data_IF_363815401529
#
_entry.id   IF_363815401529
#
_cell.length_a   1.000
_cell.length_b   1.000
_cell.length_c   1.000
_cell.angle_alpha   90.00
_cell.angle_beta   90.00
_cell.angle_gamma   90.00
#
_symmetry.space_group_name_H-M   'P 1'
#
loop_
_entity.id
_entity.type
_entity.pdbx_description
1 polymer ?
#
# COMPACT_ATOMS: atom_id res chain seq x y z
N UNK A 1 6.01 15.16 43.91
CA UNK A 1 5.02 15.12 43.01
C UNK A 1 5.10 15.64 41.42
N UNK A 2 5.99 16.04 40.85
CA UNK A 2 6.52 16.46 40.00
C UNK A 2 6.86 15.81 38.74
N UNK A 3 6.77 14.69 38.48
CA UNK A 3 7.71 13.93 37.44
C UNK A 3 6.52 13.33 36.40
N UNK A 4 4.93 13.28 36.20
CA UNK A 4 4.10 13.14 35.97
C UNK A 4 3.51 14.23 34.63
N UNK A 5 4.08 15.52 35.11
CA UNK A 5 3.38 16.69 34.01
C UNK A 5 4.61 16.57 32.71
N UNK A 6 5.77 16.27 32.89
CA UNK A 6 7.15 16.60 32.23
C UNK A 6 7.09 14.91 31.21
N UNK A 7 6.49 13.97 31.68
CA UNK A 7 6.53 12.65 30.65
C UNK A 7 5.26 12.80 29.43
N UNK A 8 4.15 13.67 30.20
CA UNK A 8 2.79 13.82 29.79
C UNK A 8 3.45 15.23 28.42
N UNK A 9 4.30 15.71 28.41
CA UNK A 9 4.49 17.03 27.83
C UNK A 9 5.26 16.82 26.29
N UNK A 10 6.27 15.29 27.12
CA UNK A 10 6.69 14.81 25.92
C UNK A 10 6.37 13.45 25.44
N UNK A 11 5.56 12.82 25.93
CA UNK A 11 4.74 12.12 24.89
C UNK A 11 3.83 13.43 23.91
N UNK A 12 3.67 13.87 24.07
CA UNK A 12 2.40 15.37 23.34
C UNK A 12 3.34 15.48 22.15
N UNK A 13 4.60 16.15 23.01
CA UNK A 13 5.55 16.36 21.41
C UNK A 13 6.04 15.29 20.85
N UNK A 14 6.18 14.47 21.43
CA UNK A 14 6.55 12.80 20.33
C UNK A 14 4.87 12.90 19.42
N UNK A 15 3.82 12.96 19.59
CA UNK A 15 3.09 12.77 19.20
C UNK A 15 2.59 14.30 18.03
N UNK A 16 2.98 15.32 18.41
CA UNK A 16 3.05 16.58 17.54
C UNK A 16 4.21 16.36 16.15
N UNK A 17 4.75 15.46 16.94
CA UNK A 17 5.95 15.52 15.77
C UNK A 17 6.17 14.42 14.70
N UNK A 18 4.88 13.03 15.06
CA UNK A 18 4.98 12.03 14.16
C UNK A 18 3.19 12.73 13.29
N UNK A 19 2.64 13.93 13.88
CA UNK A 19 1.31 14.21 13.53
C UNK A 19 2.32 15.05 11.95
N UNK A 20 3.24 15.75 12.24
CA UNK A 20 3.93 16.95 11.42
C UNK A 20 4.55 16.06 10.15
N UNK A 21 5.41 14.91 10.71
CA UNK A 21 5.82 14.02 9.69
C UNK A 21 4.93 13.56 8.54
N UNK A 22 3.55 13.17 9.41
CA UNK A 22 2.87 12.56 8.43
C UNK A 22 1.97 13.44 7.58
N UNK A 23 1.71 14.90 8.16
CA UNK A 23 1.31 16.11 7.31
C UNK A 23 2.23 16.49 5.91
N UNK A 24 3.16 16.73 6.41
CA UNK A 24 4.43 16.21 4.89
C UNK A 24 4.54 15.39 4.47
N UNK A 25 4.04 14.27 4.39
CA UNK A 25 3.28 13.12 3.26
C UNK A 25 2.07 13.54 2.75
N UNK A 26 1.26 14.22 3.24
CA UNK A 26 -0.26 14.74 3.20
C UNK A 26 0.08 15.69 2.13
N UNK A 27 0.54 16.69 2.20
CA UNK A 27 0.89 18.24 1.42
C UNK A 27 0.27 17.77 -0.07
N UNK A 28 0.05 17.02 -0.54
CA UNK A 28 -0.49 16.33 -2.04
C UNK A 28 -1.50 16.68 -2.52
N UNK A 29 -2.54 16.26 -1.00
CA UNK A 29 -4.04 15.85 -1.56
C UNK A 29 -5.28 16.16 -0.49
N UNK A 30 -5.04 16.90 0.29
CA UNK A 30 -6.25 16.88 1.32
C UNK A 30 -6.19 18.85 1.13
N UNK A 31 -7.81 19.00 0.47
CA UNK A 31 -8.40 20.18 0.77
C UNK A 31 -8.53 20.48 2.27
N UNK A 32 -8.31 21.94 2.12
CA UNK A 32 -8.55 22.58 4.18
C UNK A 32 -9.61 22.65 4.79
N UNK A 33 -10.94 22.16 3.78
CA UNK A 33 -11.96 22.25 4.71
C UNK A 33 -12.65 21.37 5.37
N UNK A 34 -12.02 20.15 5.77
CA UNK A 34 -12.19 19.01 6.76
C UNK A 34 -11.78 19.80 8.28
N UNK A 35 -10.45 20.64 8.33
CA UNK A 35 -10.01 20.95 9.59
C UNK A 35 -10.77 21.89 10.81
N UNK A 36 -11.38 22.58 9.62
CA UNK A 36 -11.92 23.79 10.72
C UNK A 36 -13.32 23.28 11.52
N UNK A 37 -14.05 22.17 10.59
CA UNK A 37 -15.36 21.73 11.63
C UNK A 37 -15.10 20.94 11.94
N UNK A 38 -13.95 20.26 12.59
CA UNK A 38 -13.69 19.84 13.69
C UNK A 38 -12.91 20.02 15.07
N UNK A 39 -12.41 21.40 14.87
CA UNK A 39 -12.38 22.44 16.19
C UNK A 39 -13.44 22.79 16.57
N UNK A 40 -14.06 23.11 15.94
CA UNK A 40 -15.37 23.71 16.00
C UNK A 40 -16.22 22.70 17.33
N UNK A 41 -16.10 21.01 16.47
CA UNK A 41 -17.05 20.40 17.43
C UNK A 41 -16.14 19.52 18.88
N UNK A 42 -14.82 20.38 19.14
CA UNK A 42 -14.32 19.78 20.58
C UNK A 42 -14.40 20.87 21.62
N UNK A 43 -14.94 22.10 21.44
CA UNK A 43 -15.36 22.73 22.19
C UNK A 43 -16.73 22.72 23.11
N UNK A 44 -17.59 21.76 23.16
CA UNK A 44 -19.03 22.46 23.11
C UNK A 44 -19.74 20.89 24.05
N UNK A 45 -18.80 20.18 24.34
CA UNK A 45 -19.57 18.60 24.89
C UNK A 45 -18.19 18.14 25.66
N UNK A 46 -18.43 17.90 27.00
CA UNK A 46 -17.56 17.34 27.86
C UNK A 46 -17.23 15.93 27.57
N UNK A 47 -18.96 14.81 27.26
CA UNK A 47 -19.19 13.38 27.08
C UNK A 47 -18.36 13.33 25.62
N UNK A 48 -18.08 14.45 24.67
CA UNK A 48 -17.33 14.41 23.47
C UNK A 48 -15.87 14.02 23.61
N UNK A 49 -15.57 14.66 24.59
CA UNK A 49 -13.68 14.30 25.41
C UNK A 49 -13.47 13.22 25.45
N UNK A 50 -14.44 12.59 25.67
CA UNK A 50 -14.03 11.25 26.37
C UNK A 50 -14.41 9.92 25.22
N UNK A 51 -15.07 10.72 24.48
CA UNK A 51 -15.26 9.80 22.93
C UNK A 51 -14.27 9.73 22.32
N UNK A 52 -13.57 11.60 21.82
CA UNK A 52 -12.63 11.85 21.10
C UNK A 52 -11.32 11.26 21.53
N UNK A 53 -11.35 11.52 23.02
CA UNK A 53 -9.81 10.53 23.75
C UNK A 53 -9.51 8.75 23.30
N UNK A 54 -10.46 8.47 22.43
CA UNK A 54 -10.67 6.85 21.98
C UNK A 54 -10.51 7.34 20.38
N UNK A 55 -10.96 8.49 19.79
CA UNK A 55 -11.04 8.37 18.49
C UNK A 55 -9.59 9.34 17.83
N UNK A 56 -8.55 9.84 18.62
CA UNK A 56 -7.22 10.21 18.53
C UNK A 56 -6.84 8.79 17.56
N UNK A 57 -6.31 7.80 18.58
CA UNK A 57 -5.37 6.54 17.78
C UNK A 57 -5.88 5.98 16.57
N UNK A 58 -7.66 5.59 16.25
CA UNK A 58 -8.41 5.22 15.39
C UNK A 58 -8.03 6.70 14.19
N UNK A 59 -8.13 7.45 14.35
CA UNK A 59 -7.83 9.03 12.59
C UNK A 59 -6.70 8.79 12.69
N UNK A 60 -5.72 7.94 13.70
CA UNK A 60 -4.07 8.36 13.24
C UNK A 60 -3.76 7.05 12.61
N UNK A 61 -4.61 5.70 12.76
CA UNK A 61 -4.42 4.75 11.96
C UNK A 61 -4.94 4.75 10.59
N UNK A 62 -6.14 5.62 10.27
CA UNK A 62 -6.90 5.95 8.92
C UNK A 62 -6.44 6.71 8.16
N UNK A 63 -5.56 7.48 8.72
CA UNK A 63 -4.85 8.81 8.13
C UNK A 63 -3.33 8.09 7.58
N UNK A 64 -2.83 7.20 8.74
CA UNK A 64 -1.25 6.59 8.37
C UNK A 64 -1.88 5.48 7.12
N UNK A 65 -2.46 5.05 6.83
CA UNK A 65 -3.06 3.76 6.26
C UNK A 65 -3.78 4.45 4.65
N UNK A 66 -4.21 5.63 4.96
CA UNK A 66 -4.84 5.99 3.79
C UNK A 66 -3.76 6.22 2.64
N UNK A 67 -2.59 6.50 2.64
CA UNK A 67 -1.70 6.59 1.78
C UNK A 67 -0.90 5.69 1.32
N UNK A 68 -0.77 4.60 1.86
CA UNK A 68 -0.43 3.34 1.54
C UNK A 68 -1.30 1.92 0.92
N UNK A 69 -2.37 2.05 1.04
CA UNK A 69 -3.74 1.26 0.54
C UNK A 69 -3.97 1.23 -1.11
N UNK A 70 -3.84 2.77 -1.29
CA UNK A 70 -3.70 2.93 -2.74
C UNK A 70 -2.65 2.79 -3.67
N UNK A 71 -1.36 2.51 -3.28
CA UNK A 71 -0.02 2.14 -3.80
C UNK A 71 -0.22 0.56 -3.78
N UNK A 72 -0.10 0.09 -2.91
CA UNK A 72 -0.56 -2.02 -2.92
C UNK A 72 -1.81 -1.92 -3.45
N UNK A 73 -2.93 -1.07 -3.80
CA UNK A 73 -3.69 -2.01 -4.31
C UNK A 73 -3.73 -2.23 -6.29
N UNK A 74 -3.02 -0.59 -6.31
CA UNK A 74 -2.57 -0.34 -8.18
C UNK A 74 -1.47 -1.49 -8.12
N UNK A 75 -0.22 -1.93 -7.23
CA UNK A 75 0.41 -2.71 -7.57
C UNK A 75 -0.17 -4.37 -7.58
N UNK A 76 -0.79 -4.27 -6.93
CA UNK A 76 -1.65 -5.64 -6.77
C UNK A 76 -2.44 -5.46 -8.58
N UNK A 77 -2.95 -4.88 -8.73
CA UNK A 77 -3.73 -4.83 -10.18
C UNK A 77 -3.14 -5.29 -11.60
N UNK A 78 -1.57 -4.38 -11.41
CA UNK A 78 -0.91 -4.95 -12.24
C UNK A 78 -0.23 -6.05 -12.43
N UNK A 79 0.33 -6.67 -11.01
CA UNK A 79 0.59 -8.31 -10.76
C UNK A 79 -0.23 -8.79 -11.28
N UNK A 80 -1.35 -8.83 -10.93
CA UNK A 80 -2.37 -9.37 -11.66
C UNK A 80 -2.71 -9.84 -13.32
N UNK A 81 -2.48 -8.52 -13.66
CA UNK A 81 -2.23 -8.70 -15.08
C UNK A 81 -1.13 -8.94 -15.98
N UNK A 82 -0.01 -8.79 -15.34
CA UNK A 82 1.24 -9.85 -15.48
C UNK A 82 1.30 -11.20 -15.41
N UNK A 83 0.51 -11.66 -14.09
CA UNK A 83 0.29 -12.98 -14.25
C UNK A 83 -0.39 -13.53 -15.11
N UNK A 84 -1.34 -13.24 -15.79
CA UNK A 84 -2.11 -13.74 -16.96
C UNK A 84 -1.76 -13.51 -18.18
N UNK A 85 -0.96 -12.83 -18.00
CA UNK A 85 -0.43 -12.27 -19.71
C UNK A 85 0.87 -13.46 -19.24
N UNK A 86 1.41 -13.76 -18.63
CA UNK A 86 2.63 -14.68 -18.53
C UNK A 86 1.84 -15.71 -18.81
N UNK A 87 1.00 -16.36 -17.87
CA UNK A 87 0.16 -17.82 -17.97
C UNK A 87 -0.23 -17.92 -19.92
N UNK A 88 -0.42 -17.01 -20.36
CA UNK A 88 -1.32 -17.07 -21.77
C UNK A 88 -0.01 -17.03 -22.63
N UNK A 89 0.99 -16.64 -22.40
CA UNK A 89 2.28 -16.46 -23.38
C UNK A 89 3.06 -17.82 -22.87
N UNK A 90 3.01 -18.17 -21.91
CA UNK A 90 3.30 -20.03 -21.59
C UNK A 90 2.49 -21.26 -22.11
N UNK A 91 1.49 -20.73 -22.22
CA UNK A 91 0.40 -21.42 -23.15
C UNK A 91 0.67 -21.43 -24.33
N UNK A 92 0.95 -20.42 -25.03
CA UNK A 92 1.46 -19.92 -26.29
C UNK A 92 2.74 -20.94 -27.06
N UNK A 93 3.27 -20.84 -25.79
CA UNK A 93 4.79 -21.47 -25.79
C UNK A 93 4.79 -22.98 -25.63
N UNK A 94 3.75 -23.15 -25.39
CA UNK A 94 3.61 -25.00 -25.26
C UNK A 94 2.95 -25.54 -26.53
N UNK A 95 2.23 -24.77 -27.26
CA UNK A 95 1.54 -24.95 -28.59
C UNK A 95 2.20 -24.74 -29.49
N UNK A 96 3.08 -23.96 -29.37
CA UNK A 96 4.08 -23.82 -30.64
C UNK A 96 5.22 -24.77 -30.42
N UNK A 97 5.43 -25.59 -29.12
CA UNK A 97 6.41 -26.80 -29.24
C UNK A 97 5.60 -27.86 -29.32
N UNK A 98 4.73 -27.93 -29.81
CA UNK A 98 3.78 -29.40 -30.62
C UNK A 98 3.94 -29.09 -31.76
N UNK A 99 4.26 -28.11 -32.56
CA UNK A 99 4.04 -27.67 -34.31
C UNK A 99 5.13 -28.62 -34.33
N UNK A 100 4.89 -29.01 -35.80
CA UNK A 100 5.87 -29.72 -36.79
C UNK A 100 7.17 -28.49 -37.24
N UNK A 101 8.38 -28.52 -37.34
CA UNK A 101 9.77 -27.99 -37.62
C UNK A 101 8.85 -27.19 -38.90
N UNK A 102 8.07 -27.86 -40.18
CA UNK A 102 7.57 -27.30 -41.58
C UNK A 102 6.36 -26.83 -41.20
N UNK A 103 5.73 -26.39 -40.14
CA UNK A 103 4.90 -25.52 -39.75
C UNK A 103 4.61 -24.10 -40.22
N UNK A 104 3.53 -23.99 -40.94
CA UNK A 104 3.32 -21.84 -40.69
C UNK A 104 2.36 -21.57 -39.88
N UNK A 105 3.64 -20.70 -39.21
CA UNK A 105 3.03 -19.66 -38.57
C UNK A 105 2.59 -18.38 -38.77
N UNK A 106 1.24 -18.04 -38.47
CA UNK A 106 0.94 -17.00 -39.12
C UNK A 106 0.85 -15.67 -37.99
N UNK A 107 0.97 -14.24 -37.81
CA UNK A 107 0.80 -13.35 -36.94
C UNK A 107 0.28 -12.49 -37.65
N UNK A 108 -1.03 -11.75 -37.19
CA UNK A 108 -1.95 -10.78 -36.86
C UNK A 108 -1.49 -9.78 -36.46
N UNK A 109 -1.46 -8.73 -37.76
CA UNK A 109 -1.06 -7.20 -37.37
C UNK A 109 -2.26 -6.16 -37.93
N UNK A 110 -2.74 -5.62 -37.46
CA UNK A 110 -4.10 -4.92 -37.56
C UNK A 110 -5.19 -5.99 -38.68
N UNK A 111 -5.34 -5.76 -39.80
CA UNK A 111 -6.37 -6.72 -40.37
C UNK A 111 -5.69 -7.33 -41.32
N UNK A 112 -4.36 -7.85 -41.40
CA UNK A 112 -3.35 -8.70 -42.24
C UNK A 112 -2.36 -9.72 -41.22
N UNK A 113 -2.43 -10.98 -42.01
CA UNK A 113 -1.70 -12.29 -41.24
C UNK A 113 -0.49 -12.23 -42.20
N UNK A 114 0.61 -12.03 -41.34
CA UNK A 114 1.44 -12.30 -41.96
C UNK A 114 2.50 -13.26 -41.37
N UNK A 115 3.02 -14.06 -42.58
CA UNK A 115 4.13 -15.11 -42.12
C UNK A 115 5.15 -15.23 -41.61
N UNK A 116 5.43 -15.99 -40.70
CA UNK A 116 6.43 -16.00 -39.34
C UNK A 116 6.73 -17.46 -39.41
N UNK A 117 8.54 -17.11 -39.33
CA UNK A 117 9.00 -18.64 -39.01
C UNK A 117 8.86 -18.96 -37.35
N UNK A 118 8.84 -20.26 -37.52
CA UNK A 118 9.09 -20.98 -36.62
C UNK A 118 9.52 -20.67 -35.38
N UNK A 119 11.17 -20.59 -35.34
CA UNK A 119 12.07 -20.58 -34.82
C UNK A 119 11.66 -18.90 -34.34
N UNK A 120 12.00 -17.93 -35.26
CA UNK A 120 11.39 -16.72 -35.04
C UNK A 120 9.87 -16.50 -33.41
N UNK A 121 8.93 -17.46 -34.15
CA UNK A 121 7.89 -17.17 -33.14
C UNK A 121 8.10 -17.45 -32.39
N UNK A 122 9.23 -18.69 -31.81
CA UNK A 122 9.31 -19.09 -30.25
C UNK A 122 10.34 -18.19 -29.85
N UNK A 123 11.33 -17.78 -30.43
CA UNK A 123 12.39 -16.75 -29.68
C UNK A 123 11.65 -15.46 -29.14
N UNK A 124 10.21 -15.13 -30.11
CA UNK A 124 9.61 -13.96 -29.54
C UNK A 124 8.96 -13.89 -28.15
N UNK A 125 8.67 -15.31 -28.24
CA UNK A 125 7.52 -15.56 -27.35
C UNK A 125 8.47 -15.95 -26.15
N UNK A 126 9.55 -16.63 -25.98
CA UNK A 126 10.12 -16.73 -25.13
C UNK A 126 10.32 -15.14 -24.33
N UNK A 127 11.43 -14.38 -25.24
CA UNK A 127 12.00 -13.29 -24.68
C UNK A 127 10.73 -12.30 -24.23
N UNK A 128 9.19 -12.95 -24.39
CA UNK A 128 8.57 -11.80 -23.90
C UNK A 128 8.02 -12.93 -22.29
N UNK A 129 7.94 -14.00 -22.78
CA UNK A 129 7.77 -14.42 -20.95
C UNK A 129 9.36 -14.17 -19.62
N UNK A 130 10.28 -13.81 -20.87
CA UNK A 130 11.76 -13.38 -19.30
C UNK A 130 11.00 -12.05 -19.19
N UNK A 131 11.01 -11.42 -19.94
CA UNK A 131 10.61 -9.89 -19.64
C UNK A 131 9.61 -9.24 -18.52
N UNK A 132 8.44 -10.55 -18.59
CA UNK A 132 7.25 -10.30 -17.85
C UNK A 132 7.60 -10.74 -16.34
N UNK A 133 8.22 -12.02 -16.81
CA UNK A 133 8.58 -12.69 -15.77
C UNK A 133 9.62 -11.82 -14.84
N UNK A 134 11.00 -11.11 -15.41
CA UNK A 134 11.65 -9.94 -14.58
C UNK A 134 10.81 -8.99 -14.23
N UNK A 135 10.02 -8.63 -14.77
CA UNK A 135 9.13 -7.10 -14.39
C UNK A 135 8.26 -7.79 -12.87
N UNK A 136 7.18 -9.18 -12.77
CA UNK A 136 6.86 -9.90 -12.22
C UNK A 136 7.36 -9.70 -10.84
N UNK A 137 9.14 -9.89 -11.05
CA UNK A 137 9.71 -10.20 -9.63
C UNK A 137 9.92 -8.87 -8.90
N UNK A 138 10.15 -7.86 -10.08
CA UNK A 138 10.27 -6.38 -9.84
C UNK A 138 9.13 -5.49 -9.43
N UNK A 139 8.02 -6.11 -9.29
CA UNK A 139 6.41 -5.58 -8.52
C UNK A 139 6.62 -6.36 -7.31
N UNK A 140 6.81 -7.55 -7.32
CA UNK A 140 6.92 -8.60 -5.91
C UNK A 140 7.50 -7.69 -5.03
N UNK A 141 8.69 -7.48 -5.48
CA UNK A 141 9.94 -6.68 -4.30
C UNK A 141 9.42 -5.35 -3.58
N UNK A 142 8.80 -5.26 -4.94
CA UNK A 142 8.51 -3.42 -4.00
C UNK A 142 7.31 -3.63 -3.26
N UNK A 143 6.00 -4.89 -3.83
CA UNK A 143 5.27 -4.78 -2.88
C UNK A 143 5.46 -5.31 -1.76
N UNK A 144 6.55 -6.30 -1.19
CA UNK A 144 7.17 -6.81 0.00
C UNK A 144 7.43 -5.53 0.40
N UNK A 145 8.51 -4.40 0.29
CA UNK A 145 9.01 -3.37 0.78
C UNK A 145 7.96 -2.24 1.13
N UNK A 146 6.78 -2.38 0.09
CA UNK A 146 5.49 -1.71 0.95
C UNK A 146 4.57 -2.32 2.17
N UNK A 147 4.28 -3.61 1.91
CA UNK A 147 3.59 -4.51 3.13
C UNK A 147 5.09 -4.93 4.32
N UNK A 148 6.36 -4.43 4.07
CA UNK A 148 6.83 -3.91 5.42
C UNK A 148 6.66 -2.84 5.82
N UNK A 149 6.79 -1.46 5.19
CA UNK A 149 6.49 -0.57 5.49
C UNK A 149 4.84 -0.62 6.36
N UNK A 150 3.92 -1.16 5.92
CA UNK A 150 2.57 -0.89 6.02
C UNK A 150 2.46 -1.72 7.91
N UNK A 151 3.21 -2.68 7.96
CA UNK A 151 3.67 -3.42 9.31
C UNK A 151 3.95 -2.51 10.08
N UNK A 152 5.23 -1.94 9.98
CA UNK A 152 6.55 -1.60 10.59
C UNK A 152 5.31 -0.13 11.09
N UNK A 153 4.53 0.54 10.15
CA UNK A 153 3.69 1.92 11.11
C UNK A 153 2.60 0.99 11.78
N UNK A 154 1.90 -0.28 11.14
CA UNK A 154 0.94 -0.92 12.31
C UNK A 154 1.44 -1.34 13.36
N UNK A 155 2.84 -1.89 13.74
CA UNK A 155 2.92 -2.10 15.28
C UNK A 155 3.71 -0.74 16.13
N UNK A 156 4.35 0.32 15.01
CA UNK A 156 4.12 1.54 15.93
C UNK A 156 3.04 1.95 16.43
N UNK A 157 1.71 2.09 16.32
CA UNK A 157 0.92 2.12 16.04
C UNK A 157 0.12 1.75 17.33
N UNK A 158 0.54 0.55 17.80
CA UNK A 158 -0.11 -0.84 18.30
C UNK A 158 0.61 -0.36 19.66
N UNK A 159 1.90 -0.36 19.88
CA UNK A 159 3.13 0.40 21.17
C UNK A 159 2.26 1.50 21.71
N UNK A 160 2.15 2.62 20.39
CA UNK A 160 1.49 3.61 21.23
C UNK A 160 0.04 3.84 21.98
N UNK A 161 -1.13 2.82 20.93
CA UNK A 161 -2.19 2.31 21.32
C UNK A 161 -1.93 2.01 23.38
N UNK A 162 -1.21 0.66 23.16
CA UNK A 162 -0.57 0.05 24.71
C UNK A 162 -0.74 0.98 25.49
N UNK A 163 0.51 1.62 25.57
CA UNK A 163 0.91 2.85 26.38
C UNK A 163 -0.05 4.28 26.95
N UNK A 164 -1.06 4.28 25.62
CA UNK A 164 -2.18 4.93 26.26
C UNK A 164 -3.44 4.66 26.89
N UNK A 165 -3.35 3.16 26.68
CA UNK A 165 -4.62 2.24 27.87
C UNK A 165 -3.76 2.42 29.21
N UNK A 166 -2.19 2.39 29.17
CA UNK A 166 -1.99 1.66 30.74
C UNK A 166 -1.84 2.89 31.17
N UNK A 167 -1.69 4.53 30.97
CA UNK A 167 -1.26 5.18 31.28
C UNK A 167 -3.27 5.70 31.40
N UNK A 168 -3.99 5.24 30.97
CA UNK A 168 -5.37 6.02 31.72
C UNK A 168 -5.98 4.90 32.29
N UNK A 169 -5.53 3.42 32.66
CA UNK A 169 -5.90 2.56 33.90
C UNK A 169 -5.09 3.04 34.96
N UNK A 170 -4.11 3.69 34.82
CA UNK A 170 -3.16 4.51 36.18
C UNK A 170 -3.94 5.56 36.94
N UNK A 171 -5.16 6.53 36.05
CA UNK A 171 -5.51 7.91 36.27
C UNK A 171 -6.80 7.11 37.12
N UNK A 172 -7.45 5.91 36.57
CA UNK A 172 -8.97 5.58 37.37
C UNK A 172 -8.72 5.15 38.47
N UNK A 173 -7.83 4.94 38.98
CA UNK A 173 -7.35 4.26 40.49
C UNK A 173 -6.85 4.98 41.42
N UNK A 174 -6.82 6.84 40.98
CA UNK A 174 -5.85 7.48 42.68
C UNK A 174 -6.91 8.57 42.27
#
# INVERSE_FOLDING_TARGET
>A
MSSSSTALRELQRDLENKANDLSKLQKGKTNETHSQLLLFFFSLFPICFQILRLRSPIVLFMYSLNGLSPDIAKNHQVRKKYTIQLGENELVLKELDLLNEDANVYKLIGLVLVKQDLAEANANVRKRIEYISAELKRLDGSLQDLEEKQHSKREAILKVQQRIQSHQAGKAKA
#
